data_IF_206845660807
#
_entry.id   IF_206845660807
#
_cell.length_a   1.000
_cell.length_b   1.000
_cell.length_c   1.000
_cell.angle_alpha   90.00
_cell.angle_beta   90.00
_cell.angle_gamma   90.00
#
_symmetry.space_group_name_H-M   'P 1'
#
loop_
_entity.id
_entity.type
_entity.pdbx_description
1 polymer ?
#
# COMPACT_ATOMS: atom_id res chain seq x y z
N UNK A 1 -7.96 -2.52 -81.38
CA UNK A 1 -6.42 -2.27 -81.37
C UNK A 1 -5.95 -1.74 -80.21
N UNK A 2 -4.97 -2.66 -79.49
CA UNK A 2 -4.34 -2.71 -78.01
C UNK A 2 -3.50 -1.67 -77.67
N UNK A 3 -3.76 -1.06 -76.37
CA UNK A 3 -2.58 -0.47 -75.76
C UNK A 3 -2.77 -0.53 -74.10
N UNK A 4 -2.13 -1.71 -73.82
CA UNK A 4 -1.46 -1.98 -72.70
C UNK A 4 -0.17 -0.82 -72.30
N UNK A 5 -0.94 -0.25 -71.30
CA UNK A 5 0.07 1.22 -70.10
C UNK A 5 0.24 0.20 -68.92
N UNK A 6 1.28 -0.71 -68.87
CA UNK A 6 2.33 -0.90 -67.27
C UNK A 6 2.55 0.04 -66.70
N UNK A 7 2.17 0.62 -65.77
CA UNK A 7 2.63 1.22 -64.30
C UNK A 7 3.25 0.20 -63.24
N UNK A 8 5.17 0.07 -63.63
CA UNK A 8 5.41 -0.61 -62.27
C UNK A 8 5.70 0.80 -60.98
N UNK A 9 5.67 0.22 -59.73
CA UNK A 9 6.47 0.63 -58.86
C UNK A 9 6.21 2.09 -57.89
N UNK A 10 5.53 2.05 -57.23
CA UNK A 10 6.17 2.90 -55.90
C UNK A 10 5.79 1.76 -54.48
N UNK A 11 6.20 1.41 -53.85
CA UNK A 11 5.86 0.61 -52.19
C UNK A 11 6.58 2.02 -51.53
N UNK A 12 5.60 2.88 -51.23
CA UNK A 12 5.78 4.00 -49.82
C UNK A 12 5.73 2.84 -48.52
N UNK A 13 7.22 2.13 -48.38
CA UNK A 13 7.01 1.77 -46.91
C UNK A 13 6.82 2.95 -46.32
N UNK A 14 6.00 3.51 -45.49
CA UNK A 14 5.79 4.32 -44.24
C UNK A 14 6.46 3.88 -43.16
N UNK A 15 7.92 3.81 -42.63
CA UNK A 15 8.92 3.85 -41.77
C UNK A 15 7.65 3.83 -40.37
N UNK A 16 7.20 3.05 -39.82
CA UNK A 16 6.47 3.45 -38.74
C UNK A 16 6.98 3.96 -37.88
N UNK A 17 7.48 5.29 -37.29
CA UNK A 17 7.75 5.58 -35.99
C UNK A 17 6.43 4.91 -34.96
N UNK A 18 7.25 3.80 -34.20
CA UNK A 18 6.95 2.75 -33.07
C UNK A 18 7.50 4.07 -31.95
N UNK A 19 6.36 5.11 -31.12
CA UNK A 19 6.98 5.49 -30.25
C UNK A 19 7.24 4.25 -29.47
N UNK A 20 8.82 4.40 -29.03
CA UNK A 20 9.50 3.74 -27.71
C UNK A 20 8.47 4.00 -26.67
N UNK A 21 8.12 2.99 -26.11
CA UNK A 21 7.16 2.83 -24.78
C UNK A 21 8.59 3.12 -24.04
N UNK A 22 8.66 4.57 -23.16
CA UNK A 22 9.50 4.75 -22.33
C UNK A 22 8.83 3.73 -21.14
N UNK A 23 9.19 2.69 -20.39
CA UNK A 23 8.57 1.83 -19.86
C UNK A 23 9.02 2.62 -18.48
N UNK A 24 7.76 3.52 -17.75
CA UNK A 24 7.85 4.23 -17.00
C UNK A 24 8.53 3.28 -15.70
N UNK A 25 9.94 4.24 -15.48
CA UNK A 25 10.51 3.68 -14.36
C UNK A 25 9.81 3.46 -12.72
N UNK A 26 9.62 2.16 -12.49
CA UNK A 26 8.82 1.81 -11.33
C UNK A 26 9.28 3.33 -9.97
N UNK A 27 8.57 3.40 -10.36
CA UNK A 27 8.58 5.18 -9.49
C UNK A 27 8.14 4.83 -7.61
N UNK A 28 7.97 3.76 -7.42
CA UNK A 28 7.73 3.08 -6.15
C UNK A 28 8.98 2.39 -5.36
N UNK A 29 9.78 3.20 -4.79
CA UNK A 29 10.33 2.92 -3.65
C UNK A 29 10.53 1.24 -3.47
N UNK A 30 11.66 0.53 -3.68
CA UNK A 30 11.65 -1.07 -2.86
C UNK A 30 11.36 -1.02 -1.48
N UNK A 31 11.91 -0.48 -0.66
CA UNK A 31 11.59 0.15 0.86
C UNK A 31 9.76 0.24 1.11
N UNK A 32 9.37 0.81 -0.04
CA UNK A 32 7.89 1.29 0.64
C UNK A 32 7.05 -0.12 -0.08
N UNK A 33 7.37 -1.38 -0.70
CA UNK A 33 6.79 -2.31 -0.72
C UNK A 33 6.54 -3.61 0.31
N UNK A 34 8.38 -3.44 0.72
CA UNK A 34 8.64 -4.32 2.42
C UNK A 34 7.70 -3.60 3.17
N UNK A 35 7.49 -2.30 3.44
CA UNK A 35 7.18 -1.86 4.58
C UNK A 35 5.67 -2.53 4.78
N UNK A 36 4.88 -2.36 3.65
CA UNK A 36 3.38 -2.91 3.31
C UNK A 36 3.37 -4.37 3.96
N UNK A 37 4.40 -5.24 3.31
CA UNK A 37 4.12 -6.58 4.07
C UNK A 37 4.56 -6.77 5.59
N UNK A 38 5.42 -5.83 6.34
CA UNK A 38 6.01 -6.05 7.21
C UNK A 38 6.01 -5.05 8.43
N UNK A 39 5.18 -4.00 7.77
CA UNK A 39 4.69 -3.27 9.40
C UNK A 39 4.44 -3.71 10.40
N UNK A 40 3.30 -4.89 10.85
CA UNK A 40 2.45 -5.14 12.11
C UNK A 40 3.90 -6.40 12.30
N UNK A 41 4.94 -5.44 13.05
CA UNK A 41 6.02 -6.45 13.43
C UNK A 41 5.39 -6.65 14.67
N UNK A 42 5.67 -8.12 15.19
CA UNK A 42 4.82 -8.50 16.68
C UNK A 42 5.06 -8.17 17.91
N UNK A 43 6.59 -7.47 17.82
CA UNK A 43 6.88 -7.11 19.14
C UNK A 43 6.07 -5.64 19.40
N UNK A 44 6.07 -4.82 18.06
CA UNK A 44 5.71 -3.65 18.46
C UNK A 44 4.05 -3.36 18.27
N UNK A 45 3.14 -4.83 18.35
CA UNK A 45 2.28 -4.88 17.85
C UNK A 45 1.66 -5.23 19.44
N UNK A 46 1.94 -6.17 20.09
CA UNK A 46 1.92 -6.39 21.82
C UNK A 46 2.28 -5.03 22.77
N UNK A 47 3.20 -4.55 22.42
CA UNK A 47 3.66 -3.02 22.96
C UNK A 47 2.63 -2.68 23.18
N UNK A 48 1.87 -2.43 22.19
CA UNK A 48 0.60 -1.28 21.83
C UNK A 48 -0.45 -1.77 22.42
N UNK A 49 -0.44 -2.94 22.09
CA UNK A 49 -1.95 -3.65 22.67
C UNK A 49 -1.83 -3.35 24.31
N UNK A 50 -0.58 -3.79 24.73
CA UNK A 50 -0.57 -3.23 26.26
C UNK A 50 -0.09 -1.81 26.68
N UNK A 51 -0.05 -0.44 26.14
CA UNK A 51 0.05 0.10 26.31
C UNK A 51 -1.74 0.60 26.24
N UNK A 52 -2.93 0.23 25.43
CA UNK A 52 -3.61 0.52 25.38
C UNK A 52 -4.89 -0.11 26.20
N UNK A 53 -4.46 -0.88 27.33
CA UNK A 53 -4.63 -1.67 28.18
C UNK A 53 -5.87 -3.38 27.52
N UNK A 54 -5.39 -3.44 25.96
CA UNK A 54 -6.40 -4.39 25.77
C UNK A 54 -5.60 -5.65 26.23
N UNK A 55 -6.86 -6.59 26.39
CA UNK A 55 -6.57 -7.65 27.28
C UNK A 55 -5.89 -8.54 26.55
N UNK A 56 -4.73 -9.66 27.45
CA UNK A 56 -3.01 -10.34 27.26
C UNK A 56 -3.86 -11.59 26.77
N UNK A 57 -5.25 -11.83 26.84
CA UNK A 57 -5.96 -12.92 26.41
C UNK A 57 -5.89 -13.11 24.76
N UNK A 58 -6.03 -11.73 24.33
CA UNK A 58 -6.57 -11.61 22.94
C UNK A 58 -5.17 -11.47 21.76
N UNK A 59 -4.10 -10.90 23.06
CA UNK A 59 -2.64 -10.36 22.16
C UNK A 59 -2.02 -11.80 20.57
N UNK A 60 -2.09 -12.89 21.49
CA UNK A 60 -2.23 -13.90 20.38
C UNK A 60 -2.56 -14.29 19.24
N UNK A 61 -3.75 -13.83 19.15
CA UNK A 61 -4.88 -13.64 18.22
C UNK A 61 -4.67 -12.55 17.53
N UNK A 62 -4.96 -11.47 18.33
CA UNK A 62 -4.36 -10.44 17.02
C UNK A 62 -3.64 -10.56 16.75
N UNK A 63 -2.54 -10.88 16.87
CA UNK A 63 -0.90 -10.86 16.38
C UNK A 63 -0.73 -11.62 15.29
N UNK A 64 -1.43 -12.92 15.36
CA UNK A 64 -1.62 -13.87 14.45
C UNK A 64 -2.51 -13.29 12.88
N UNK A 65 -3.57 -12.93 12.88
CA UNK A 65 -4.60 -12.53 12.34
C UNK A 65 -3.63 -10.69 11.51
N UNK A 66 -3.08 -10.64 12.59
CA UNK A 66 -2.75 -9.05 11.61
C UNK A 66 -1.39 -9.82 10.87
N UNK A 67 -0.60 -10.59 10.72
CA UNK A 67 0.54 -11.51 10.24
C UNK A 67 -0.53 -12.36 8.94
N UNK A 68 -1.40 -12.98 9.42
CA UNK A 68 -2.40 -13.51 8.04
C UNK A 68 -3.19 -11.64 7.26
N UNK A 69 -3.21 -11.00 7.87
CA UNK A 69 -4.15 -9.85 7.30
C UNK A 69 -2.83 -9.21 6.12
N UNK A 70 -1.93 -8.88 6.48
CA UNK A 70 -0.81 -8.25 6.07
C UNK A 70 -0.46 -8.31 4.47
N UNK A 71 -0.46 -9.72 4.66
CA UNK A 71 -0.03 -9.56 2.85
C UNK A 71 -1.48 -9.14 1.67
N UNK A 72 -2.67 -8.48 2.68
CA UNK A 72 -3.40 -7.71 1.48
C UNK A 72 -3.17 -6.13 1.62
N UNK A 73 -2.15 -5.70 2.30
CA UNK A 73 -2.12 -4.51 2.27
C UNK A 73 -1.52 -3.63 1.30
N UNK A 74 -0.69 -4.49 0.22
CA UNK A 74 0.12 -3.80 -1.15
C UNK A 74 -1.25 -3.57 -2.26
N UNK A 75 -2.70 -5.07 -2.01
CA UNK A 75 -3.66 -4.59 -3.15
C UNK A 75 -4.65 -2.87 -2.72
N UNK A 76 -4.94 -2.88 -1.32
CA UNK A 76 -5.46 -1.93 -0.81
C UNK A 76 -5.01 -0.95 -1.02
N UNK A 77 -3.56 -0.63 -1.20
CA UNK A 77 -2.44 0.53 -1.23
C UNK A 77 -2.90 0.79 -2.88
N UNK A 78 -3.01 0.13 -3.55
CA UNK A 78 -2.75 -0.07 -4.75
C UNK A 78 -4.47 0.53 -5.57
N UNK A 79 -5.72 -0.19 -5.00
CA UNK A 79 -6.90 0.15 -4.69
C UNK A 79 -7.00 1.40 -4.67
N UNK A 80 -6.83 1.83 -3.45
CA UNK A 80 -6.30 3.39 -2.98
C UNK A 80 -6.22 4.43 -4.01
N UNK A 81 -4.98 4.27 -4.58
CA UNK A 81 -3.81 5.17 -5.45
C UNK A 81 -4.98 5.46 -6.68
N UNK A 82 -5.26 4.02 -7.12
CA UNK A 82 -6.09 4.28 -8.28
C UNK A 82 -7.39 4.92 -8.36
N UNK A 83 -8.12 4.91 -7.09
CA UNK A 83 -9.15 6.22 -7.19
C UNK A 83 -8.67 7.47 -7.10
N UNK A 84 -7.56 8.11 -6.80
CA UNK A 84 -7.02 9.27 -6.84
C UNK A 84 -6.73 9.94 -8.24
N UNK A 85 -6.78 10.75 -8.74
CA UNK A 85 -6.73 11.73 -9.90
C UNK A 85 -5.61 13.23 -9.79
N UNK A 86 -4.25 12.86 -10.32
CA UNK A 86 -3.66 11.48 -10.86
C UNK A 86 -3.33 10.53 -10.02
N UNK A 87 -3.16 9.60 -10.26
CA UNK A 87 -2.69 8.21 -9.31
C UNK A 87 -1.10 8.97 -8.49
N UNK A 88 -1.32 8.68 -7.25
CA UNK A 88 -0.16 9.28 -6.65
C UNK A 88 1.07 8.32 -6.84
N UNK A 89 0.64 7.23 -6.91
CA UNK A 89 1.87 5.76 -7.12
C UNK A 89 2.60 5.93 -8.13
N UNK A 90 1.99 6.45 -9.56
CA UNK A 90 2.48 6.71 -10.54
C UNK A 90 3.25 7.97 -10.50
N UNK A 91 3.95 8.02 -11.95
CA UNK A 91 4.99 8.93 -12.24
C UNK A 91 4.16 10.38 -12.87
N UNK A 92 4.22 11.32 -11.95
CA UNK A 92 5.40 11.95 -10.84
C UNK A 92 4.99 11.31 -9.80
N UNK A 93 5.41 10.96 -8.85
CA UNK A 93 5.38 9.82 -7.43
C UNK A 93 5.23 10.92 -6.72
N UNK A 94 3.97 11.08 -6.30
CA UNK A 94 3.19 12.16 -4.65
C UNK A 94 3.56 11.47 -3.52
N UNK A 95 4.25 11.64 -2.48
CA UNK A 95 5.06 10.87 -1.45
C UNK A 95 4.24 11.42 -0.64
N UNK A 96 3.68 12.78 -0.51
CA UNK A 96 2.53 12.87 0.80
C UNK A 96 1.34 11.73 0.40
N UNK A 97 0.91 12.23 -0.64
CA UNK A 97 -0.22 10.81 -0.62
C UNK A 97 -0.01 9.32 -0.40
N UNK A 98 1.22 8.60 -1.33
CA UNK A 98 1.74 7.57 -0.66
C UNK A 98 1.60 7.46 0.91
N UNK A 99 2.33 8.37 1.52
CA UNK A 99 2.32 8.21 2.89
C UNK A 99 0.92 8.01 3.44
N UNK A 100 -0.04 9.33 3.34
CA UNK A 100 -1.51 8.64 3.74
C UNK A 100 -2.14 7.50 3.34
N UNK A 101 -1.89 6.98 2.02
CA UNK A 101 -2.44 5.81 1.62
C UNK A 101 -2.12 5.01 2.40
N UNK A 102 -0.78 4.52 2.51
CA UNK A 102 -0.31 3.60 3.36
C UNK A 102 -0.94 3.25 4.92
N UNK A 103 -1.00 5.06 5.67
CA UNK A 103 -1.54 4.57 6.94
C UNK A 103 -2.94 4.54 6.68
N UNK A 104 -3.60 4.75 5.56
CA UNK A 104 -5.02 4.88 6.32
C UNK A 104 -5.65 2.66 5.40
N UNK A 105 -4.60 2.28 4.81
CA UNK A 105 -5.10 1.33 3.96
C UNK A 105 -4.21 0.19 5.26
N UNK A 106 -3.13 0.41 6.05
CA UNK A 106 -2.76 -0.56 7.33
C UNK A 106 -4.04 0.01 8.31
N UNK A 107 -4.47 1.14 8.58
CA UNK A 107 -5.29 1.26 9.69
C UNK A 107 -6.49 0.39 8.99
N UNK A 108 -7.09 0.31 8.21
CA UNK A 108 -7.87 -0.42 7.41
C UNK A 108 -8.16 -2.02 8.43
N UNK A 109 -6.92 -2.62 7.97
CA UNK A 109 -6.31 -3.93 8.01
C UNK A 109 -6.17 -4.03 9.68
N UNK A 110 -5.48 -3.34 10.13
CA UNK A 110 -5.49 -3.25 11.88
C UNK A 110 -6.91 -2.76 12.62
N UNK A 111 -7.86 -2.46 12.34
CA UNK A 111 -9.09 -2.33 12.74
C UNK A 111 -9.79 -2.77 12.40
N UNK A 112 -9.83 -3.57 11.52
CA UNK A 112 -10.76 -4.75 10.63
C UNK A 112 -10.41 -6.24 11.45
N UNK A 113 -9.35 -5.90 11.71
CA UNK A 113 -8.35 -7.17 12.99
C UNK A 113 -9.42 -6.92 14.23
N UNK A 114 -8.13 -6.10 14.88
CA UNK A 114 -8.84 -5.89 16.33
C UNK A 114 -10.66 -5.49 16.61
N UNK A 115 -11.43 -5.09 15.70
CA UNK A 115 -12.61 -4.72 16.26
C UNK A 115 -13.21 -6.39 16.25
N UNK A 116 -12.82 -7.06 15.48
CA UNK A 116 -13.73 -9.13 15.33
C UNK A 116 -13.61 -9.33 17.29
N UNK A 117 -12.52 -8.64 18.14
CA UNK A 117 -12.28 -9.21 19.80
C UNK A 117 -13.12 -8.09 20.37
N UNK A 118 -13.52 -7.07 20.02
CA UNK A 118 -14.86 -5.86 20.63
C UNK A 118 -15.36 -6.58 21.05
N UNK A 119 -16.02 -7.74 21.51
CA UNK A 119 -16.81 -8.54 21.97
C UNK A 119 -16.09 -8.45 23.60
N UNK A 120 -17.35 -8.35 24.75
CA UNK A 120 -16.91 -8.52 26.09
C UNK A 120 -16.04 -9.85 26.27
N UNK A 121 -14.53 -9.72 26.43
CA UNK A 121 -13.87 -10.40 27.52
C UNK A 121 -13.86 -9.75 28.51
N UNK A 122 -14.64 -10.11 29.48
CA UNK A 122 -14.37 -10.17 30.83
C UNK A 122 -15.29 -8.47 31.04
N UNK A 123 -14.02 -7.60 31.86
CA UNK A 123 -14.94 -6.09 32.09
C UNK A 123 -13.71 -5.18 31.65
N UNK A 124 -13.18 -5.29 29.90
CA UNK A 124 -12.25 -4.89 29.73
C UNK A 124 -13.19 -4.15 28.20
N UNK A 125 -13.18 -3.04 28.07
CA UNK A 125 -13.78 -2.30 26.47
C UNK A 125 -12.94 -2.18 25.71
N UNK A 126 -12.53 -3.08 24.64
CA UNK A 126 -11.73 -2.57 23.58
C UNK A 126 -12.79 -1.84 22.88
N UNK A 127 -12.72 -0.15 22.75
CA UNK A 127 -13.54 0.78 21.99
C UNK A 127 -12.49 1.62 21.31
N UNK A 128 -12.89 2.05 19.74
CA UNK A 128 -12.38 2.86 19.22
C UNK A 128 -11.40 3.79 19.61
N UNK A 129 -11.33 4.27 20.39
CA UNK A 129 -10.12 4.83 20.98
C UNK A 129 -8.77 4.07 21.55
N UNK A 130 -9.31 2.98 22.10
CA UNK A 130 -8.27 2.53 22.18
C UNK A 130 -7.21 1.58 20.87
N UNK A 131 -8.39 1.26 19.94
CA UNK A 131 -8.45 0.69 18.64
C UNK A 131 -7.16 1.76 17.82
N UNK A 132 -7.24 3.25 17.75
CA UNK A 132 -6.90 4.14 17.13
C UNK A 132 -4.85 4.60 17.83
N UNK A 133 -6.05 4.63 19.26
CA UNK A 133 -4.41 4.79 20.22
C UNK A 133 -3.56 3.56 19.83
N UNK A 134 -3.68 2.36 19.57
CA UNK A 134 -2.59 1.17 19.52
C UNK A 134 -2.11 0.83 18.11
N UNK A 135 -2.71 1.73 17.31
CA UNK A 135 -2.42 1.58 15.73
C UNK A 135 -1.65 3.49 15.64
N UNK A 136 -1.85 4.04 16.28
CA UNK A 136 -1.14 5.03 16.21
C UNK A 136 0.23 5.08 16.68
N UNK A 137 0.35 3.83 18.27
CA UNK A 137 1.54 3.92 19.06
C UNK A 137 2.65 3.09 17.89
N UNK A 138 1.88 1.93 16.95
CA UNK A 138 2.48 1.04 15.82
C UNK A 138 3.26 1.94 15.12
N UNK A 139 2.65 3.24 14.47
CA UNK A 139 2.29 4.42 13.41
C UNK A 139 3.87 4.88 14.06
N UNK A 140 3.64 5.50 15.24
CA UNK A 140 4.66 6.34 15.28
C UNK A 140 6.39 6.00 15.36
N UNK A 141 6.11 4.74 15.96
CA UNK A 141 7.66 4.21 16.02
C UNK A 141 8.09 3.59 14.84
N UNK A 142 7.29 3.55 13.82
CA UNK A 142 8.33 3.46 12.09
C UNK A 142 7.69 4.57 11.45
N UNK A 143 7.41 5.67 12.06
CA UNK A 143 6.95 6.59 10.88
C UNK A 143 8.66 7.53 10.42
N UNK A 144 9.04 7.23 11.06
CA UNK A 144 10.54 8.08 10.10
C UNK A 144 11.47 7.49 9.30
N UNK A 145 11.22 5.64 9.81
CA UNK A 145 11.59 4.93 8.78
C UNK A 145 10.84 4.95 7.11
N UNK A 146 9.51 5.18 7.69
CA UNK A 146 8.62 5.42 5.92
C UNK A 146 9.15 6.81 5.72
N UNK A 147 8.95 7.69 6.14
CA UNK A 147 9.37 9.28 5.36
C UNK A 147 10.79 9.21 4.79
N UNK A 148 12.00 7.76 5.57
CA UNK A 148 13.28 8.00 4.94
C UNK A 148 13.18 6.79 3.64
N UNK A 149 11.84 6.43 3.48
CA UNK A 149 12.00 5.16 2.38
C UNK A 149 11.48 6.40 1.13
N UNK A 150 10.27 6.90 2.07
CA UNK A 150 9.60 7.86 0.91
C UNK A 150 10.79 8.98 0.05
N UNK A 151 11.68 9.49 0.85
CA UNK A 151 12.01 10.50 0.61
C UNK A 151 13.64 10.18 -0.47
N UNK A 152 13.67 8.61 -0.48
CA UNK A 152 15.03 7.92 -1.08
C UNK A 152 14.55 7.56 -2.53
N UNK A 153 13.16 8.29 -2.91
CA UNK A 153 12.54 8.17 -4.76
C UNK A 153 12.88 9.25 -5.31
N UNK A 154 13.64 8.71 -6.38
CA UNK A 154 13.91 9.47 -7.56
C UNK A 154 13.06 10.59 -8.15
#
# INVERSE_FOLDING_TARGET
MKKLIVFAGLTLSFIGIHPLALKADDALPICYRQIQTSFFNPQLVIQALGVYKIEQSLWRFIVNDLQNAVGQVPSLVQAEAQSLNPNPLASPFNRDQAFKILQRSLYKIYYGVVVKYQFRVGNSLINNSSIQGSFNHIWLQQQAAIVNCLQSSP
#
